data_IF_043845808093
#
_entry.id   IF_043845808093
#
_cell.length_a   1.000
_cell.length_b   1.000
_cell.length_c   1.000
_cell.angle_alpha   90.00
_cell.angle_beta   90.00
_cell.angle_gamma   90.00
#
_symmetry.space_group_name_H-M   'P 1'
#
loop_
_entity.id
_entity.type
_entity.pdbx_description
1 polymer ?
#
# COMPACT_ATOMS: atom_id res chain seq x y z
N UNK A 1 45.06 -9.55 -32.88
CA UNK A 1 44.15 -8.51 -32.52
C UNK A 1 42.17 -8.75 -32.28
N UNK A 2 41.91 -8.77 -31.04
CA UNK A 2 40.55 -9.15 -31.15
C UNK A 2 39.37 -7.77 -31.12
N UNK A 3 38.30 -7.99 -31.21
CA UNK A 3 37.88 -6.46 -31.37
C UNK A 3 37.76 -6.19 -30.04
N UNK A 4 37.90 -4.73 -30.20
CA UNK A 4 38.04 -4.06 -28.99
C UNK A 4 36.26 -3.88 -28.23
N UNK A 5 36.50 -5.10 -27.18
CA UNK A 5 35.06 -4.93 -26.65
C UNK A 5 34.90 -3.14 -25.89
N UNK A 6 34.01 -2.62 -26.54
CA UNK A 6 33.49 -1.26 -26.96
C UNK A 6 33.04 -1.13 -25.33
N UNK A 7 34.07 -0.25 -24.43
CA UNK A 7 33.51 -0.52 -22.69
C UNK A 7 32.20 0.56 -23.28
N UNK A 8 30.98 -0.06 -22.79
CA UNK A 8 29.73 0.24 -22.26
C UNK A 8 30.16 1.54 -21.40
N UNK A 9 29.95 2.95 -22.09
CA UNK A 9 30.22 4.16 -21.44
C UNK A 9 29.16 4.39 -20.30
N UNK A 10 29.33 5.16 -19.11
CA UNK A 10 28.43 5.03 -17.96
C UNK A 10 27.06 6.10 -18.54
N UNK A 11 27.44 6.99 -19.35
CA UNK A 11 26.52 7.89 -20.47
C UNK A 11 25.88 7.02 -21.35
N UNK A 12 25.48 5.38 -21.95
CA UNK A 12 24.80 5.25 -22.31
C UNK A 12 23.93 4.06 -21.61
N UNK A 13 23.64 4.52 -20.73
CA UNK A 13 23.20 3.47 -19.57
C UNK A 13 21.89 4.20 -19.34
N UNK A 14 20.92 3.92 -19.56
CA UNK A 14 19.53 4.17 -19.28
C UNK A 14 18.54 2.88 -18.54
N UNK A 15 18.99 3.12 -16.79
CA UNK A 15 18.38 2.23 -15.86
C UNK A 15 16.79 2.26 -16.06
N UNK A 16 16.14 1.24 -15.57
CA UNK A 16 14.59 1.44 -15.70
C UNK A 16 14.00 2.16 -14.38
N UNK A 17 13.22 2.69 -14.15
CA UNK A 17 12.50 3.33 -13.01
C UNK A 17 11.14 2.32 -12.77
N UNK A 18 10.28 2.75 -11.61
CA UNK A 18 9.01 2.37 -11.03
C UNK A 18 8.74 3.66 -11.62
N UNK A 19 7.01 3.15 -12.33
CA UNK A 19 5.73 4.26 -11.91
C UNK A 19 5.51 4.66 -10.94
N UNK A 20 5.61 6.00 -10.85
CA UNK A 20 4.69 6.45 -9.35
C UNK A 20 3.30 6.59 -9.30
N UNK A 21 2.61 6.77 -8.29
CA UNK A 21 0.94 7.28 -8.72
C UNK A 21 1.02 8.01 -7.04
N UNK A 22 -0.45 7.71 -6.55
CA UNK A 22 -0.89 8.02 -5.61
C UNK A 22 -2.29 7.51 -5.46
N UNK A 23 -2.34 6.86 -3.84
CA UNK A 23 -3.55 6.85 -3.56
C UNK A 23 -4.35 7.79 -3.53
N UNK A 24 -5.75 7.65 -4.15
CA UNK A 24 -6.98 8.52 -4.25
C UNK A 24 -7.51 8.66 -2.82
N UNK A 25 -7.41 8.24 -2.16
CA UNK A 25 -8.12 8.27 -0.92
C UNK A 25 -7.98 7.52 0.20
N UNK A 26 -7.00 7.25 0.72
CA UNK A 26 -6.24 7.24 2.33
C UNK A 26 -7.08 8.16 3.51
N UNK A 27 -8.60 8.46 3.66
CA UNK A 27 -9.01 9.47 4.71
C UNK A 27 -9.52 10.75 4.15
N UNK A 28 -8.62 11.04 2.36
CA UNK A 28 -9.41 12.35 1.76
C UNK A 28 -10.40 11.94 0.66
N UNK A 29 -11.15 12.98 0.70
CA UNK A 29 -12.27 13.02 -0.73
C UNK A 29 -11.61 14.12 -1.54
N UNK A 30 -11.43 14.57 -2.68
CA UNK A 30 -11.57 16.22 -3.63
C UNK A 30 -12.92 16.43 -4.19
N UNK A 31 -13.93 15.83 -4.13
CA UNK A 31 -14.88 16.00 -4.95
C UNK A 31 -16.17 16.07 -3.51
N UNK A 32 -16.50 16.72 -2.98
CA UNK A 32 -17.38 17.00 -2.04
C UNK A 32 -18.36 16.54 -3.08
N UNK A 33 -19.67 15.69 -1.50
CA UNK A 33 -20.35 14.44 -1.94
C UNK A 33 -21.86 15.19 -2.58
N UNK A 34 -22.05 16.42 -2.47
CA UNK A 34 -22.98 17.17 -3.39
C UNK A 34 -23.10 16.74 -4.48
N UNK A 35 -21.78 16.93 -4.83
CA UNK A 35 -21.28 16.88 -6.56
C UNK A 35 -20.89 15.54 -7.12
N UNK A 36 -20.50 14.90 -6.28
CA UNK A 36 -20.54 13.07 -6.19
C UNK A 36 -21.90 12.51 -6.61
N UNK A 37 -22.46 12.81 -5.53
CA UNK A 37 -23.88 11.69 -5.15
C UNK A 37 -24.57 12.03 -6.97
N UNK A 38 -24.96 12.98 -7.43
CA UNK A 38 -25.44 13.05 -8.65
C UNK A 38 -24.32 12.42 -10.03
N UNK A 39 -23.48 12.46 -9.56
CA UNK A 39 -22.42 12.13 -10.80
C UNK A 39 -20.79 11.34 -9.80
N UNK A 40 -21.56 10.26 -9.68
CA UNK A 40 -20.05 9.44 -9.14
C UNK A 40 -18.77 9.18 -9.87
N UNK A 41 -18.70 9.34 -11.24
CA UNK A 41 -17.40 9.20 -12.12
C UNK A 41 -16.91 10.51 -12.39
N UNK A 42 -17.77 11.79 -11.12
CA UNK A 42 -16.76 12.77 -11.49
C UNK A 42 -15.88 12.74 -10.46
N UNK A 43 -16.11 12.26 -9.49
CA UNK A 43 -14.56 11.84 -8.32
C UNK A 43 -13.29 11.41 -8.89
N UNK A 44 -13.92 10.65 -9.98
CA UNK A 44 -12.53 9.85 -10.78
C UNK A 44 -12.59 10.54 -11.64
N UNK A 45 -12.83 11.58 -12.12
CA UNK A 45 -12.54 12.53 -13.48
C UNK A 45 -11.56 13.82 -12.56
N UNK A 46 -11.94 14.17 -11.50
CA UNK A 46 -11.54 15.16 -10.70
C UNK A 46 -10.25 14.88 -10.17
N UNK A 47 -9.54 13.38 -9.58
CA UNK A 47 -8.74 12.46 -9.47
C UNK A 47 -7.57 12.75 -10.53
N UNK A 48 -7.70 12.22 -11.47
CA UNK A 48 -7.68 11.85 -12.57
C UNK A 48 -6.67 13.73 -13.50
N UNK A 49 -7.43 14.46 -12.93
CA UNK A 49 -6.89 16.13 -13.46
C UNK A 49 -5.97 16.20 -12.64
N UNK A 50 -6.11 15.85 -11.07
CA UNK A 50 -5.36 16.45 -10.04
C UNK A 50 -4.07 15.26 -10.70
N UNK A 51 -4.12 14.30 -10.44
CA UNK A 51 -3.20 13.46 -10.77
C UNK A 51 -2.17 13.84 -12.10
N UNK A 52 -2.68 14.12 -12.89
CA UNK A 52 -1.67 15.42 -14.23
C UNK A 52 -1.14 16.33 -13.68
N UNK A 53 -1.80 17.02 -12.47
CA UNK A 53 -1.18 18.05 -11.92
C UNK A 53 -0.27 18.07 -11.68
N UNK A 54 0.17 16.69 -10.51
CA UNK A 54 0.93 15.90 -9.85
C UNK A 54 1.85 15.77 -10.45
N UNK A 55 2.07 15.27 -11.56
CA UNK A 55 2.52 15.09 -13.07
C UNK A 55 3.11 13.27 -12.19
N UNK A 56 2.09 12.51 -12.04
CA UNK A 56 2.56 11.20 -11.30
C UNK A 56 1.60 10.21 -12.81
N UNK A 57 2.56 8.83 -12.81
CA UNK A 57 2.13 7.68 -14.09
C UNK A 57 0.72 6.79 -13.81
N UNK A 58 0.19 7.14 -12.23
CA UNK A 58 -0.94 6.10 -12.16
C UNK A 58 -1.84 7.20 -10.84
N UNK A 59 -2.78 6.34 -10.59
CA UNK A 59 -3.28 6.35 -9.10
C UNK A 59 -3.62 5.02 -9.02
N UNK A 60 -3.87 4.74 -7.60
CA UNK A 60 -4.39 3.95 -7.18
C UNK A 60 -5.90 3.88 -6.67
N UNK A 61 -6.85 3.64 -7.04
CA UNK A 61 -8.41 4.27 -7.27
C UNK A 61 -8.90 3.15 -6.34
N UNK A 62 -9.15 3.98 -5.36
CA UNK A 62 -10.06 3.07 -3.88
C UNK A 62 -11.40 3.29 -4.08
N UNK A 63 -12.10 2.10 -3.33
CA UNK A 63 -13.54 2.19 -3.05
C UNK A 63 -13.65 1.81 -2.11
N UNK A 64 -14.71 2.23 -1.53
CA UNK A 64 -15.02 1.37 -0.19
C UNK A 64 -16.43 1.48 0.26
N UNK A 65 -16.95 0.39 1.13
CA UNK A 65 -18.29 0.40 1.43
C UNK A 65 -18.23 1.52 2.83
N UNK A 66 -19.10 2.71 2.43
CA UNK A 66 -19.29 3.68 3.15
C UNK A 66 -20.29 3.18 3.89
N UNK A 67 -20.27 3.67 5.60
CA UNK A 67 -21.61 3.15 6.51
C UNK A 67 -23.15 3.99 5.82
N UNK A 68 -22.78 5.17 5.35
CA UNK A 68 -23.81 5.63 4.67
C UNK A 68 -24.34 5.36 3.63
N UNK A 69 -23.80 4.09 2.52
CA UNK A 69 -23.72 3.59 1.67
C UNK A 69 -24.01 2.50 1.36
N UNK A 70 -23.73 1.43 2.65
CA UNK A 70 -23.82 -0.11 2.50
C UNK A 70 -24.87 -0.11 3.77
N UNK A 71 -25.50 -1.41 4.11
CA UNK A 71 -26.28 -1.85 5.32
C UNK A 71 -25.27 -2.57 5.93
N UNK A 72 -23.72 -2.59 5.50
CA UNK A 72 -22.29 -3.05 6.92
C UNK A 72 -22.81 -1.98 7.94
N UNK A 73 -23.13 -2.64 9.10
CA UNK A 73 -22.28 -1.57 10.44
C UNK A 73 -21.48 -0.94 10.12
N UNK A 74 -21.18 0.25 10.62
CA UNK A 74 -19.91 1.15 10.47
C UNK A 74 -19.15 0.17 11.74
N UNK A 75 -18.87 -0.66 12.69
CA UNK A 75 -18.25 -1.22 13.29
C UNK A 75 -17.62 -2.02 12.70
N UNK A 76 -18.16 -3.01 11.54
CA UNK A 76 -17.81 -4.42 11.06
C UNK A 76 -16.84 -3.33 10.04
N UNK A 77 -16.86 -2.43 9.41
CA UNK A 77 -15.48 -1.82 8.64
C UNK A 77 -14.14 -1.62 9.21
N UNK A 78 -13.13 -1.93 8.70
CA UNK A 78 -12.19 -2.27 9.00
C UNK A 78 -10.79 -0.94 8.75
N UNK A 79 -11.21 -0.66 7.86
CA UNK A 79 -10.96 0.67 7.52
C UNK A 79 -11.70 1.75 6.48
N UNK A 80 -11.65 3.15 7.05
CA UNK A 80 -12.80 3.91 7.12
C UNK A 80 -12.07 4.63 5.58
N UNK A 81 -11.66 4.03 4.75
CA UNK A 81 -10.54 4.62 3.30
C UNK A 81 -12.29 5.62 2.68
N UNK A 82 -11.73 7.17 2.00
CA UNK A 82 -12.84 7.48 0.99
C UNK A 82 -12.78 6.95 0.20
N UNK A 83 -13.86 6.57 -0.45
CA UNK A 83 -14.77 6.19 -1.63
C UNK A 83 -14.95 6.86 -3.08
N UNK A 84 -13.75 6.88 -3.56
CA UNK A 84 -13.67 7.70 -5.04
C UNK A 84 -14.36 6.76 -6.38
N UNK A 85 -14.06 5.68 -6.31
CA UNK A 85 -14.98 4.77 -7.06
C UNK A 85 -16.40 4.28 -6.34
N UNK A 86 -17.38 4.68 -6.97
CA UNK A 86 -18.59 4.76 -5.96
C UNK A 86 -19.45 3.56 -6.65
N UNK A 87 -19.34 2.10 -6.02
CA UNK A 87 -20.01 0.74 -7.01
C UNK A 87 -21.70 0.67 -5.77
N UNK A 88 -22.36 1.71 -5.89
CA UNK A 88 -23.64 1.23 -5.33
C UNK A 88 -24.44 1.47 -6.88
N UNK A 89 -24.31 2.12 -8.10
CA UNK A 89 -24.94 1.25 -8.58
C UNK A 89 -23.81 0.65 -9.61
N UNK A 90 -24.41 -0.19 -10.36
CA UNK A 90 -23.32 -1.09 -11.31
C UNK A 90 -22.26 -0.35 -12.24
N UNK A 91 -21.09 -0.82 -12.25
CA UNK A 91 -20.47 -0.12 -13.02
C UNK A 91 -20.58 -0.11 -14.35
N UNK A 92 -21.26 0.27 -15.20
CA UNK A 92 -21.93 0.11 -16.25
C UNK A 92 -20.40 0.36 -17.39
N UNK A 93 -20.80 -0.41 -18.67
CA UNK A 93 -19.87 0.28 -19.81
C UNK A 93 -19.70 1.60 -20.57
N UNK A 94 -21.03 2.08 -20.24
CA UNK A 94 -20.97 3.81 -20.38
C UNK A 94 -20.16 4.33 -19.52
N UNK A 95 -20.15 4.01 -18.14
CA UNK A 95 -19.08 4.81 -17.01
C UNK A 95 -18.19 4.55 -17.42
N UNK A 96 -17.48 2.86 -18.00
CA UNK A 96 -16.04 2.46 -18.19
C UNK A 96 -15.64 3.63 -19.50
N UNK A 97 -15.93 3.88 -20.15
CA UNK A 97 -16.07 4.49 -20.87
C UNK A 97 -15.37 6.34 -21.22
N UNK A 98 -16.42 6.68 -20.06
CA UNK A 98 -16.27 7.71 -19.77
C UNK A 98 -14.59 7.78 -18.90
N UNK A 99 -14.31 6.91 -18.07
CA UNK A 99 -13.16 7.23 -17.21
C UNK A 99 -11.94 6.26 -18.21
N UNK A 100 -12.22 5.82 -19.07
CA UNK A 100 -11.39 5.75 -20.19
C UNK A 100 -10.99 6.65 -20.84
N UNK A 101 -11.94 7.68 -21.07
CA UNK A 101 -11.70 8.97 -22.15
C UNK A 101 -11.07 10.01 -20.94
N UNK A 102 -10.88 9.65 -19.80
CA UNK A 102 -10.67 10.86 -19.01
C UNK A 102 -8.84 10.57 -18.88
N UNK A 103 -9.08 8.91 -18.71
CA UNK A 103 -7.41 8.60 -18.56
C UNK A 103 -6.25 9.02 -19.85
N UNK A 104 -7.60 8.89 -20.71
CA UNK A 104 -6.35 9.11 -22.40
C UNK A 104 -6.63 10.35 -22.26
N UNK A 105 -7.11 11.41 -22.09
CA UNK A 105 -6.73 12.84 -21.70
C UNK A 105 -6.02 13.62 -20.93
N UNK A 106 -5.87 12.49 -19.92
CA UNK A 106 -4.97 13.31 -18.85
C UNK A 106 -3.71 12.52 -19.27
N UNK A 107 -3.60 11.15 -19.71
CA UNK A 107 -2.46 10.67 -19.75
C UNK A 107 -2.07 10.11 -18.48
N UNK A 108 -2.61 9.80 -17.52
CA UNK A 108 -2.53 8.96 -16.11
C UNK A 108 -3.49 7.62 -16.15
N UNK A 109 -2.50 6.46 -15.65
CA UNK A 109 -3.36 5.33 -15.45
C UNK A 109 -3.93 5.03 -14.44
N UNK A 110 -4.72 4.00 -14.23
CA UNK A 110 -4.99 3.13 -12.87
C UNK A 110 -3.85 1.93 -12.26
N UNK A 111 -3.27 2.36 -11.87
CA UNK A 111 -2.67 0.67 -11.55
C UNK A 111 -3.49 -0.30 -10.83
N UNK A 112 -3.97 0.03 -9.59
CA UNK A 112 -5.16 -1.02 -9.28
C UNK A 112 -6.32 -0.11 -8.94
N UNK A 113 -7.11 -1.11 -8.26
CA UNK A 113 -8.48 -0.76 -7.58
C UNK A 113 -7.87 -1.23 -6.46
N UNK A 114 -8.49 -0.53 -5.24
CA UNK A 114 -8.17 -0.44 -3.56
C UNK A 114 -9.36 -0.56 -3.22
N UNK A 115 -9.64 -2.09 -2.39
CA UNK A 115 -10.52 -2.34 -1.67
C UNK A 115 -10.34 -2.74 0.10
N UNK A 116 -9.94 -1.61 0.59
CA UNK A 116 -9.59 -2.45 2.28
C UNK A 116 -10.19 -2.93 3.47
N UNK A 117 -10.84 -3.85 3.14
CA UNK A 117 -11.85 -4.63 4.23
C UNK A 117 -11.37 -6.11 4.89
N UNK A 118 -11.70 -6.57 6.32
CA UNK A 118 -12.02 -7.31 6.98
C UNK A 118 -13.05 -8.58 5.86
N UNK A 119 -11.89 -8.88 4.72
CA UNK A 119 -12.46 -10.23 4.18
C UNK A 119 -12.76 -11.93 5.03
N UNK A 120 -12.73 -11.44 6.17
CA UNK A 120 -12.46 -12.85 7.00
C UNK A 120 -13.47 -12.45 8.50
N UNK A 121 -14.18 -11.61 8.02
CA UNK A 121 -15.06 -10.79 8.81
C UNK A 121 -15.99 -12.29 9.52
N UNK A 122 -15.66 -12.22 11.10
CA UNK A 122 -16.50 -13.58 11.82
C UNK A 122 -17.93 -13.46 11.83
N UNK A 123 -18.78 -12.56 11.36
CA UNK A 123 -20.45 -12.58 11.23
C UNK A 123 -19.77 -13.02 9.30
N UNK A 124 -20.79 -13.80 9.48
CA UNK A 124 -20.71 -14.80 7.87
C UNK A 124 -21.59 -13.49 7.56
N UNK A 125 -22.78 -13.26 7.58
CA UNK A 125 -23.52 -11.94 6.68
C UNK A 125 -22.81 -10.80 6.19
N UNK A 126 -22.46 -9.98 7.47
CA UNK A 126 -20.93 -9.65 6.48
C UNK A 126 -19.98 -9.49 5.84
N UNK A 127 -19.58 -10.75 5.95
CA UNK A 127 -18.30 -11.24 5.38
C UNK A 127 -19.17 -11.70 3.32
N UNK A 128 -20.41 -12.13 3.42
CA UNK A 128 -20.70 -12.38 2.44
C UNK A 128 -21.12 -11.00 1.83
N UNK A 129 -21.44 -9.75 2.37
CA UNK A 129 -21.75 -9.03 1.45
C UNK A 129 -20.11 -7.62 0.94
N UNK A 130 -19.10 -8.05 2.06
CA UNK A 130 -18.02 -7.65 1.49
C UNK A 130 -17.38 -8.50 0.69
N UNK A 131 -17.80 -9.78 0.58
CA UNK A 131 -17.57 -10.53 -0.82
C UNK A 131 -17.59 -10.14 -1.87
N UNK A 132 -19.43 -10.20 -2.00
CA UNK A 132 -20.07 -9.81 -3.05
C UNK A 132 -19.85 -7.99 -4.04
N UNK A 133 -19.53 -7.44 -2.72
CA UNK A 133 -18.79 -5.92 -3.05
C UNK A 133 -17.24 -6.20 -3.58
N UNK A 134 -16.77 -7.06 -3.15
CA UNK A 134 -15.62 -7.35 -4.05
C UNK A 134 -15.36 -7.70 -5.20
N UNK A 135 -16.28 -8.77 -5.61
CA UNK A 135 -16.70 -8.97 -6.96
C UNK A 135 -16.74 -7.89 -7.47
N UNK A 136 -17.83 -7.11 -7.18
CA UNK A 136 -18.11 -5.78 -8.16
C UNK A 136 -16.90 -4.88 -8.55
N UNK A 137 -15.72 -4.66 -7.28
CA UNK A 137 -14.37 -4.00 -7.77
C UNK A 137 -14.06 -4.88 -8.97
N UNK A 138 -13.77 -6.28 -8.41
CA UNK A 138 -12.89 -6.90 -9.48
C UNK A 138 -13.73 -6.71 -11.39
N UNK A 139 -15.33 -6.76 -11.35
CA UNK A 139 -15.94 -6.31 -12.95
C UNK A 139 -15.60 -5.25 -13.47
N UNK A 140 -15.33 -4.32 -12.08
CA UNK A 140 -14.73 -2.74 -12.60
C UNK A 140 -13.31 -2.84 -13.06
N UNK A 141 -12.55 -3.45 -12.13
CA UNK A 141 -11.68 -3.42 -12.91
C UNK A 141 -11.05 -4.23 -14.18
N UNK A 142 -11.50 -5.11 -14.33
CA UNK A 142 -12.14 -6.22 -15.78
C UNK A 142 -12.06 -4.73 -16.83
N UNK A 143 -13.41 -3.70 -16.79
CA UNK A 143 -14.14 -2.86 -17.34
C UNK A 143 -13.24 -1.88 -17.81
N UNK A 144 -11.74 -1.59 -16.92
CA UNK A 144 -11.19 -0.21 -16.94
C UNK A 144 -10.01 -0.95 -17.55
N UNK A 145 -9.95 -2.37 -17.74
CA UNK A 145 -8.50 -2.73 -18.12
C UNK A 145 -7.34 -2.76 -16.80
N UNK A 146 -7.90 -2.36 -15.66
CA UNK A 146 -6.64 -2.18 -14.75
C UNK A 146 -6.43 -3.84 -14.19
N UNK A 147 -4.98 -4.31 -13.96
CA UNK A 147 -4.34 -5.47 -13.65
C UNK A 147 -4.69 -6.14 -12.47
N UNK A 148 -4.55 -5.44 -11.06
CA UNK A 148 -5.19 -6.05 -10.06
C UNK A 148 -6.17 -4.90 -9.43
N UNK A 149 -6.44 -5.55 -8.18
CA UNK A 149 -6.96 -5.15 -6.74
C UNK A 149 -6.02 -5.38 -5.17
N UNK A 150 -6.40 -4.28 -4.67
CA UNK A 150 -5.55 -3.78 -3.92
C UNK A 150 -6.09 -4.09 -2.43
N UNK A 151 -5.81 -4.67 -1.54
CA UNK A 151 -6.60 -5.29 -0.27
C UNK A 151 -6.44 -5.84 0.71
N UNK A 152 -7.37 -5.88 1.77
CA UNK A 152 -6.65 -6.84 3.37
C UNK A 152 -7.15 -8.29 2.79
N UNK A 153 -6.78 -8.98 3.58
CA UNK A 153 -7.28 -10.73 3.74
C UNK A 153 -8.21 -10.35 4.94
N UNK A 154 -7.82 -9.72 6.23
CA UNK A 154 -8.45 -9.38 7.19
C UNK A 154 -8.08 -10.38 8.40
N UNK A 155 -8.93 -10.75 9.56
CA UNK A 155 -9.22 -12.00 10.53
C UNK A 155 -10.53 -12.13 11.39
N UNK A 156 -10.79 -13.43 10.96
CA UNK A 156 -11.95 -13.73 11.83
C UNK A 156 -11.31 -13.46 13.63
N UNK A 157 -11.99 -12.64 14.45
CA UNK A 157 -11.45 -12.34 15.29
C UNK A 157 -11.60 -13.65 16.74
N UNK A 158 -12.39 -14.30 15.99
CA UNK A 158 -12.59 -15.51 17.41
C UNK A 158 -12.17 -16.68 17.01
N UNK A 159 -11.07 -16.67 16.01
CA UNK A 159 -10.13 -17.97 15.87
C UNK A 159 -9.02 -17.66 16.01
N UNK A 160 -8.27 -18.70 16.16
CA UNK A 160 -7.22 -18.68 16.39
C UNK A 160 -6.11 -18.51 15.27
N UNK A 161 -4.79 -17.91 14.52
CA UNK A 161 -3.88 -18.20 13.61
C UNK A 161 -4.06 -19.09 12.75
N UNK A 162 -3.87 -20.48 13.74
CA UNK A 162 -4.43 -21.73 12.75
C UNK A 162 -5.38 -22.16 12.13
N UNK A 163 -6.65 -21.49 13.15
CA UNK A 163 -8.05 -21.78 12.63
C UNK A 163 -8.33 -20.77 11.26
N UNK A 164 -7.53 -19.35 11.40
CA UNK A 164 -7.70 -18.43 10.65
C UNK A 164 -6.98 -18.71 9.16
N UNK A 165 -6.04 -19.46 9.32
CA UNK A 165 -5.66 -20.25 7.67
C UNK A 165 -6.62 -20.87 7.40
N UNK A 166 -7.22 -22.16 8.40
CA UNK A 166 -8.10 -22.76 7.34
C UNK A 166 -9.26 -21.76 7.29
N UNK A 167 -9.79 -20.92 7.64
CA UNK A 167 -11.02 -19.72 7.28
C UNK A 167 -10.75 -19.28 6.26
N UNK A 168 -9.19 -19.05 5.55
CA UNK A 168 -8.99 -18.68 5.09
C UNK A 168 -8.92 -19.26 3.46
N UNK A 169 -8.93 -20.61 3.70
CA UNK A 169 -8.84 -21.53 2.38
C UNK A 169 -10.20 -21.79 2.09
N UNK A 170 -11.11 -21.78 3.37
CA UNK A 170 -12.85 -22.08 2.74
C UNK A 170 -13.32 -20.76 2.65
N UNK A 171 -12.96 -19.46 2.70
CA UNK A 171 -13.66 -17.92 2.66
C UNK A 171 -13.07 -17.52 1.12
N UNK A 172 -11.15 -17.29 1.90
CA UNK A 172 -11.12 -16.61 0.59
C UNK A 172 -9.95 -16.98 -0.55
N UNK A 173 -10.18 -18.30 -0.33
CA UNK A 173 -9.89 -19.08 -2.14
C UNK A 173 -10.91 -19.00 -2.97
N UNK A 174 -11.83 -19.20 -2.93
CA UNK A 174 -13.16 -18.87 -3.86
C UNK A 174 -13.14 -17.30 -4.57
N UNK A 175 -12.80 -16.41 -3.77
CA UNK A 175 -12.26 -14.84 -3.97
C UNK A 175 -11.59 -14.80 -5.19
N UNK A 176 -10.34 -15.37 -4.89
CA UNK A 176 -9.23 -15.55 -5.70
C UNK A 176 -9.39 -16.72 -6.80
N UNK A 177 -10.16 -17.66 -7.00
CA UNK A 177 -10.64 -18.24 -8.34
C UNK A 177 -10.96 -17.16 -9.11
N UNK A 178 -12.46 -16.37 -8.55
CA UNK A 178 -12.93 -15.48 -9.26
C UNK A 178 -12.05 -14.30 -10.06
N UNK A 179 -11.07 -14.28 -8.84
CA UNK A 179 -9.75 -13.10 -9.32
C UNK A 179 -9.07 -13.79 -10.68
N UNK A 180 -8.69 -14.98 -10.62
CA UNK A 180 -8.30 -15.92 -11.89
C UNK A 180 -9.21 -16.14 -13.28
N UNK A 181 -10.15 -16.11 -12.59
CA UNK A 181 -11.15 -16.46 -13.86
C UNK A 181 -11.49 -15.10 -14.82
N UNK A 182 -11.00 -13.88 -13.70
CA UNK A 182 -10.85 -12.33 -14.74
C UNK A 182 -9.53 -12.34 -14.94
N UNK A 183 -8.55 -12.79 -14.59
CA UNK A 183 -7.15 -12.16 -15.37
C UNK A 183 -6.49 -11.36 -14.02
N UNK A 184 -6.98 -11.35 -12.95
CA UNK A 184 -6.55 -10.51 -12.00
C UNK A 184 -5.62 -10.74 -10.92
N UNK A 185 -4.79 -9.81 -10.32
CA UNK A 185 -3.77 -10.25 -9.16
C UNK A 185 -4.90 -9.42 -8.16
N UNK A 186 -4.68 -10.28 -7.01
CA UNK A 186 -4.97 -9.68 -5.73
C UNK A 186 -3.87 -9.29 -4.75
N UNK A 187 -3.26 -7.79 -4.66
CA UNK A 187 -2.06 -7.40 -3.96
C UNK A 187 -2.50 -6.99 -2.60
N UNK A 188 -2.42 -7.78 -1.30
CA UNK A 188 -2.16 -7.54 -0.02
C UNK A 188 -1.26 -6.77 0.31
N UNK A 189 -2.33 -5.65 0.83
CA UNK A 189 -1.58 -4.89 1.69
C UNK A 189 -1.26 -5.42 2.91
N UNK A 190 0.17 -5.42 3.70
CA UNK A 190 0.59 -6.19 5.36
C UNK A 190 0.02 -5.23 6.11
N UNK A 191 -0.54 -4.61 6.26
CA UNK A 191 -1.26 -3.40 7.41
C UNK A 191 -1.56 -4.74 8.62
N UNK A 192 -1.00 -4.39 9.83
CA UNK A 192 -1.60 -5.38 10.73
C UNK A 192 -2.58 -5.35 11.29
N UNK A 193 -3.50 -3.57 11.16
CA UNK A 193 -4.96 -2.85 11.26
C UNK A 193 -4.66 -3.17 13.16
N UNK A 194 -4.08 -2.83 13.65
CA UNK A 194 -3.82 -3.02 15.12
C UNK A 194 -5.27 -1.83 15.59
N UNK A 195 -5.82 -1.78 16.99
CA UNK A 195 -6.50 -0.93 17.46
C UNK A 195 -7.55 -0.43 16.85
N UNK A 196 -8.37 -1.01 16.13
CA UNK A 196 -8.96 -0.74 14.98
C UNK A 196 -10.62 -1.37 16.02
N UNK A 197 -10.12 -2.58 16.48
CA UNK A 197 -11.51 -2.93 17.10
C UNK A 197 -11.01 -3.13 18.07
N UNK A 198 -12.37 -3.15 19.14
CA UNK A 198 -12.08 -3.07 20.48
C UNK A 198 -11.50 -4.58 21.39
N UNK A 199 -11.35 -5.39 20.36
CA UNK A 199 -11.46 -6.95 20.76
C UNK A 199 -10.06 -7.16 21.20
N UNK A 200 -9.04 -7.83 21.83
CA UNK A 200 -7.98 -8.44 22.84
C UNK A 200 -6.98 -8.81 21.42
N UNK A 201 -7.01 -8.72 20.09
CA UNK A 201 -6.38 -8.96 19.27
C UNK A 201 -5.62 -8.04 18.53
N UNK A 202 -4.38 -7.44 18.82
CA UNK A 202 -3.58 -6.90 18.41
C UNK A 202 -3.21 -6.63 16.88
N UNK A 203 -3.99 -8.03 16.12
CA UNK A 203 -3.81 -7.56 14.38
C UNK A 203 -4.86 -8.23 14.33
N UNK A 204 -5.42 -7.02 12.85
CA UNK A 204 -6.55 -7.19 12.40
C UNK A 204 -7.05 -7.66 11.17
N UNK A 205 -5.27 -8.57 10.81
CA UNK A 205 -5.04 -8.67 9.52
C UNK A 205 -3.75 -9.87 9.33
N UNK A 206 -4.09 -10.89 8.84
CA UNK A 206 -2.88 -12.19 8.97
C UNK A 206 -2.53 -11.82 8.22
N UNK A 207 -2.15 -11.21 7.04
CA UNK A 207 -1.28 -11.31 6.44
C UNK A 207 -0.40 -9.95 6.60
N UNK A 208 0.07 -10.27 7.92
CA UNK A 208 0.70 -8.78 8.38
C UNK A 208 2.20 -9.43 8.75
N UNK A 209 3.25 -10.25 7.88
CA UNK A 209 4.41 -10.81 8.36
C UNK A 209 4.99 -11.83 6.79
N UNK A 210 5.93 -11.99 6.14
CA UNK A 210 6.51 -12.71 5.30
C UNK A 210 6.09 -13.83 5.86
N UNK A 211 6.30 -14.47 6.58
CA UNK A 211 6.20 -16.08 7.06
C UNK A 211 4.39 -15.95 6.95
N UNK A 212 3.39 -15.37 7.31
CA UNK A 212 1.87 -15.73 6.88
C UNK A 212 2.25 -15.58 5.86
N UNK A 213 2.54 -14.72 4.82
CA UNK A 213 2.59 -14.53 3.03
C UNK A 213 2.84 -15.71 2.67
N UNK A 214 3.80 -16.06 3.48
CA UNK A 214 4.49 -17.87 2.67
C UNK A 214 3.50 -18.61 2.65
N UNK A 215 3.00 -18.39 3.85
CA UNK A 215 2.01 -19.76 4.48
C UNK A 215 0.31 -19.77 3.33
N UNK A 216 0.30 -18.76 3.44
CA UNK A 216 -1.42 -17.64 2.32
C UNK A 216 -1.06 -18.29 1.12
N UNK A 217 0.32 -18.12 0.44
CA UNK A 217 0.61 -18.57 -1.29
C UNK A 217 0.54 -20.27 -1.11
N UNK A 218 1.35 -20.54 0.04
CA UNK A 218 1.37 -22.26 -0.04
C UNK A 218 0.17 -22.73 0.08
N UNK A 219 -1.18 -22.17 0.31
CA UNK A 219 -2.50 -22.65 0.49
C UNK A 219 -3.28 -22.16 -1.10
N UNK A 220 -2.82 -21.16 -1.48
CA UNK A 220 -2.68 -20.79 -2.70
C UNK A 220 -2.52 -21.76 -3.75
N UNK A 221 -1.33 -22.19 -3.77
CA UNK A 221 -0.79 -23.33 -4.67
C UNK A 221 -1.44 -24.61 -4.56
N UNK A 222 -2.03 -24.66 -3.82
CA UNK A 222 -2.50 -25.88 -3.66
C UNK A 222 -3.92 -25.87 -4.47
N UNK A 223 -4.38 -24.82 -5.14
CA UNK A 223 -6.00 -24.74 -5.37
C UNK A 223 -5.88 -24.01 -6.88
N UNK A 224 -4.16 -23.91 -6.83
CA UNK A 224 -4.22 -23.46 -8.37
C UNK A 224 -3.94 -22.13 -8.46
N UNK A 225 -4.19 -21.12 -7.35
CA UNK A 225 -4.61 -19.67 -7.52
C UNK A 225 -2.92 -18.32 -6.92
N UNK A 226 -1.55 -19.68 -7.00
CA UNK A 226 -0.67 -18.60 -6.49
C UNK A 226 -0.58 -17.46 -7.39
N UNK A 227 -0.85 -17.56 -8.85
CA UNK A 227 -0.25 -16.33 -9.33
C UNK A 227 -1.17 -15.52 -8.94
N UNK A 228 -2.37 -15.33 -8.42
CA UNK A 228 -3.39 -14.22 -8.08
C UNK A 228 -2.81 -13.55 -6.65
N UNK A 229 -2.25 -14.20 -5.68
CA UNK A 229 -1.74 -13.80 -4.71
C UNK A 229 -0.80 -12.92 -4.50
N UNK A 230 -0.24 -11.37 -4.65
CA UNK A 230 0.55 -11.06 -4.62
C UNK A 230 0.67 -10.02 -3.29
N UNK A 231 1.30 -9.28 -2.87
CA UNK A 231 1.82 -8.52 -2.06
C UNK A 231 1.76 -6.87 -2.32
N UNK A 232 1.13 -5.68 -1.51
CA UNK A 232 1.19 -4.59 -1.71
C UNK A 232 2.58 -4.13 -0.54
N UNK A 233 3.27 -3.90 -0.75
CA UNK A 233 4.68 -3.85 0.49
C UNK A 233 4.57 -2.16 0.75
N UNK A 234 4.15 -2.14 2.47
CA UNK A 234 3.76 -0.65 3.26
C UNK A 234 5.12 -0.67 3.99
N UNK A 235 6.22 0.05 4.04
CA UNK A 235 7.62 -0.36 4.64
C UNK A 235 7.21 0.74 5.95
N UNK A 236 5.88 1.19 6.12
CA UNK A 236 5.20 2.03 7.46
C UNK A 236 5.23 1.00 8.35
N UNK A 237 4.59 -0.18 8.25
CA UNK A 237 3.81 -0.73 8.80
C UNK A 237 5.19 -1.84 9.32
N UNK A 238 5.75 -2.19 8.54
CA UNK A 238 6.99 -3.33 9.05
C UNK A 238 7.77 -2.23 10.13
N UNK A 239 8.03 -1.16 9.84
CA UNK A 239 8.50 -0.51 11.05
C UNK A 239 7.94 -0.52 12.13
N UNK A 240 7.14 -0.02 11.97
CA UNK A 240 6.04 -0.03 13.58
C UNK A 240 6.41 -1.05 13.83
N UNK A 241 6.17 -2.26 13.53
CA UNK A 241 6.11 -4.05 14.29
C UNK A 241 7.88 -3.70 14.56
N UNK A 242 8.87 -3.30 14.05
CA UNK A 242 10.15 -3.68 14.19
C UNK A 242 11.12 -4.30 13.51
N UNK A 243 10.03 -4.29 12.41
CA UNK A 243 10.77 -5.97 11.09
C UNK A 243 11.91 -4.18 10.29
N UNK A 244 12.50 -5.42 9.86
CA UNK A 244 13.75 -4.78 8.88
C UNK A 244 13.27 -4.80 7.62
N UNK A 245 13.02 -4.17 6.99
CA UNK A 245 12.72 -4.34 5.49
C UNK A 245 13.78 -5.24 4.46
N UNK A 246 15.42 -5.23 4.45
CA UNK A 246 15.81 -5.78 3.75
C UNK A 246 15.80 -7.12 4.59
N UNK A 247 15.94 -7.56 5.67
CA UNK A 247 15.95 -8.62 6.29
C UNK A 247 14.16 -9.64 5.46
N UNK A 248 13.55 -8.83 5.70
CA UNK A 248 12.07 -9.13 5.04
C UNK A 248 12.27 -9.89 3.59
N UNK A 249 13.05 -9.45 2.48
CA UNK A 249 13.16 -9.30 1.59
C UNK A 249 14.13 -10.31 1.13
N UNK A 250 15.25 -10.41 1.90
CA UNK A 250 15.96 -11.23 1.53
C UNK A 250 15.67 -12.77 2.18
N UNK A 251 14.80 -12.43 3.52
CA UNK A 251 13.68 -14.47 3.67
C UNK A 251 13.22 -14.52 2.21
N UNK A 252 12.67 -13.66 1.85
CA UNK A 252 11.93 -13.93 0.31
C UNK A 252 12.49 -14.56 -0.38
N UNK A 253 13.66 -13.78 -0.76
CA UNK A 253 14.56 -14.20 -1.78
C UNK A 253 15.50 -15.59 -1.43
N UNK A 254 15.63 -15.91 -0.26
CA UNK A 254 16.07 -17.43 0.36
C UNK A 254 15.27 -18.39 0.07
N UNK A 255 13.73 -18.13 0.56
CA UNK A 255 13.28 -19.35 0.60
C UNK A 255 12.01 -19.03 -0.67
N UNK A 256 12.59 -18.53 -1.90
CA UNK A 256 12.35 -18.48 -3.27
C UNK A 256 10.38 -17.90 -3.23
N UNK A 257 10.65 -17.13 -2.67
CA UNK A 257 9.05 -16.24 -2.54
C UNK A 257 9.27 -14.22 -3.07
N UNK A 258 10.49 -13.91 -3.41
CA UNK A 258 10.45 -12.51 -4.21
C UNK A 258 10.07 -12.29 -4.73
N UNK A 259 8.89 -12.85 -5.65
CA UNK A 259 8.16 -12.49 -7.24
C UNK A 259 6.63 -12.53 -6.65
N UNK A 260 6.50 -12.08 -5.34
CA UNK A 260 5.31 -12.41 -4.24
C UNK A 260 5.03 -10.60 -3.90
N UNK A 261 5.73 -9.46 -4.19
CA UNK A 261 5.90 -8.22 -4.16
C UNK A 261 5.69 -7.68 -5.57
N UNK A 262 4.76 -7.19 -5.53
CA UNK A 262 4.36 -6.62 -6.57
C UNK A 262 4.05 -5.22 -7.04
N UNK A 263 4.20 -4.46 -5.48
CA UNK A 263 3.92 -3.01 -5.76
C UNK A 263 4.55 -2.50 -4.23
N UNK A 264 4.49 -1.37 -4.18
CA UNK A 264 4.54 -0.34 -2.69
C UNK A 264 3.92 0.66 -2.26
N UNK A 265 3.03 0.95 -1.18
CA UNK A 265 2.78 1.93 -0.44
C UNK A 265 4.00 2.48 -0.50
N UNK A 266 4.23 4.19 -0.50
CA UNK A 266 5.05 5.26 0.04
C UNK A 266 4.74 6.08 1.23
N UNK A 267 4.76 5.36 2.33
CA UNK A 267 4.59 5.91 3.41
C UNK A 267 6.20 6.01 4.61
N UNK A 268 6.11 6.73 5.15
CA UNK A 268 6.63 6.44 6.51
C UNK A 268 6.31 6.96 7.44
N UNK A 269 6.62 6.28 8.67
CA UNK A 269 6.29 6.33 9.86
C UNK A 269 6.88 7.43 10.95
N UNK A 270 6.45 8.26 11.74
CA UNK A 270 7.21 8.20 12.89
C UNK A 270 6.93 7.23 14.13
N UNK A 271 7.69 6.46 15.01
CA UNK A 271 7.86 5.39 16.31
C UNK A 271 7.90 6.27 17.05
N UNK A 272 6.49 5.87 18.02
CA UNK A 272 6.67 6.06 19.33
C UNK A 272 6.90 5.05 20.25
N UNK A 273 7.94 5.30 21.13
CA UNK A 273 8.51 4.20 22.13
C UNK A 273 7.46 3.67 23.12
N UNK A 274 6.56 4.37 23.65
CA UNK A 274 5.55 4.35 24.10
C UNK A 274 4.37 3.33 23.99
N UNK A 275 4.17 3.38 22.69
CA UNK A 275 3.21 2.20 22.20
C UNK A 275 4.07 0.83 21.87
N UNK A 276 5.34 1.35 21.43
CA UNK A 276 5.94 0.08 21.53
C UNK A 276 5.96 -0.82 22.69
N UNK A 277 6.21 -0.11 23.74
CA UNK A 277 6.67 -0.70 24.91
C UNK A 277 5.55 -1.18 25.74
N UNK A 278 4.07 -0.57 25.27
CA UNK A 278 2.99 -0.50 25.72
C UNK A 278 1.95 -1.88 24.60
N UNK A 279 2.27 -1.86 23.69
CA UNK A 279 1.26 -2.86 22.21
C UNK A 279 2.31 -3.68 21.53
N UNK A 280 3.63 -3.52 21.87
CA UNK A 280 4.27 -4.15 20.64
C UNK A 280 4.40 -3.36 19.59
N UNK A 281 3.62 -2.37 18.93
CA UNK A 281 3.23 -1.78 18.15
C UNK A 281 3.67 -0.20 18.12
N UNK A 282 4.20 0.48 17.27
CA UNK A 282 4.56 1.87 17.37
C UNK A 282 3.78 2.90 16.91
N UNK A 283 2.73 2.68 16.37
CA UNK A 283 1.96 3.58 15.30
C UNK A 283 0.74 4.25 16.16
N UNK A 284 -0.29 4.04 15.75
CA UNK A 284 -1.37 4.56 15.73
C UNK A 284 -2.22 4.19 17.15
N UNK A 285 -2.15 3.12 17.41
CA UNK A 285 -2.65 3.07 18.67
C UNK A 285 -1.83 3.61 19.87
N UNK A 286 -1.21 4.23 19.56
CA UNK A 286 -0.23 4.84 21.12
C UNK A 286 -1.29 6.16 21.58
N UNK A 287 -1.55 6.92 20.00
CA UNK A 287 -2.24 8.67 20.66
C UNK A 287 -3.61 7.82 21.56
N UNK A 288 -4.16 6.55 21.17
CA UNK A 288 -5.34 6.02 21.64
C UNK A 288 -4.87 5.45 22.90
N UNK A 289 -3.65 5.51 23.54
CA UNK A 289 -3.24 5.03 24.73
C UNK A 289 -4.14 5.05 26.02
N UNK A 290 -4.73 6.25 25.86
CA UNK A 290 -6.26 6.02 26.84
C UNK A 290 -7.50 5.30 26.54
N UNK A 291 -7.03 3.96 26.25
CA UNK A 291 -7.76 3.22 25.77
C UNK A 291 -7.61 1.97 26.63
N UNK A 292 -6.62 2.03 27.29
CA UNK A 292 -6.36 1.02 28.53
C UNK A 292 -7.06 1.24 29.63
N UNK A 293 -8.47 0.86 29.53
CA UNK A 293 -9.81 0.96 30.24
C UNK A 293 -10.33 2.11 30.19
N UNK A 294 -10.63 2.79 29.30
CA UNK A 294 -11.12 3.63 28.81
C UNK A 294 -12.00 3.86 27.20
N UNK A 295 -13.29 4.76 26.87
CA UNK A 295 -13.67 4.56 25.77
C UNK A 295 -12.52 5.63 25.03
N UNK A 296 -12.90 4.91 23.19
CA UNK A 296 -12.04 5.96 22.62
C UNK A 296 -12.00 7.51 22.44
N UNK A 297 -11.20 8.50 22.69
CA UNK A 297 -11.46 9.59 22.19
C UNK A 297 -12.36 10.14 21.74
N UNK A 298 -13.74 10.51 21.83
CA UNK A 298 -14.47 11.12 20.94
C UNK A 298 -14.21 12.38 20.30
N UNK A 299 -13.32 13.39 20.64
CA UNK A 299 -13.01 14.44 20.11
C UNK A 299 -12.20 14.16 18.80
N UNK A 300 -12.90 14.44 17.81
CA UNK A 300 -12.33 14.32 15.79
C UNK A 300 -11.14 15.31 15.69
N UNK A 301 -11.32 16.13 16.70
CA UNK A 301 -9.75 17.30 16.50
C UNK A 301 -8.72 16.23 16.75
N UNK A 302 -8.92 15.70 18.07
CA UNK A 302 -7.84 14.77 18.81
C UNK A 302 -7.38 13.85 17.87
N UNK A 303 -8.34 13.11 17.59
CA UNK A 303 -8.06 11.64 16.01
C UNK A 303 -7.55 12.40 15.10
N UNK A 304 -7.60 13.76 14.75
CA UNK A 304 -6.87 14.08 13.35
C UNK A 304 -6.04 14.41 13.88
N UNK A 305 -5.50 14.71 14.73
CA UNK A 305 -3.63 15.28 15.26
C UNK A 305 -2.94 13.97 15.41
N UNK A 306 -3.85 12.89 15.93
CA UNK A 306 -2.62 11.78 15.83
C UNK A 306 -2.39 11.06 14.75
N UNK A 307 -2.92 11.20 13.73
CA UNK A 307 -3.41 10.36 12.50
C UNK A 307 -1.65 11.55 11.54
N UNK A 308 -1.93 12.95 11.98
CA UNK A 308 -1.01 13.73 11.13
C UNK A 308 0.17 13.68 11.44
N UNK A 309 0.43 13.05 12.51
CA UNK A 309 1.51 12.94 13.64
C UNK A 309 2.83 11.79 12.82
N UNK A 310 1.90 10.96 12.56
CA UNK A 310 2.92 9.50 12.22
C UNK A 310 3.16 9.43 10.90
N UNK A 311 2.69 10.16 9.96
CA UNK A 311 2.87 9.90 8.51
C UNK A 311 4.17 10.56 7.81
N UNK A 312 5.29 10.47 7.67
CA UNK A 312 6.28 11.00 7.07
C UNK A 312 7.34 10.37 6.29
N UNK A 313 6.82 11.01 5.04
CA UNK A 313 8.08 10.29 3.75
C UNK A 313 8.95 11.26 3.92
N UNK A 314 9.02 12.76 4.25
CA UNK A 314 10.30 13.61 4.26
C UNK A 314 10.31 14.61 5.10
N UNK A 315 11.22 15.62 5.07
CA UNK A 315 11.60 16.31 6.38
C UNK A 315 10.65 17.38 6.26
N UNK A 316 9.89 17.88 5.13
CA UNK A 316 8.90 19.09 5.22
C UNK A 316 7.15 18.03 5.32
N UNK A 317 7.06 17.13 5.47
CA UNK A 317 6.27 16.23 5.79
C UNK A 317 5.84 16.19 7.51
N UNK A 318 6.96 16.20 8.35
CA UNK A 318 7.42 16.25 9.11
C UNK A 318 6.06 16.75 10.17
N UNK A 319 5.38 15.85 11.32
CA UNK A 319 4.36 16.79 12.00
C UNK A 319 4.94 18.16 13.04
N UNK A 320 4.20 18.96 13.04
CA UNK A 320 4.35 20.71 13.36
C UNK A 320 5.33 20.13 14.85
N UNK A 321 5.01 19.39 15.30
CA UNK A 321 6.24 19.10 16.75
C UNK A 321 7.10 18.88 16.19
N UNK A 322 7.71 17.56 15.40
CA UNK A 322 8.63 16.78 15.23
C UNK A 322 9.28 18.26 14.29
N UNK A 323 9.24 18.74 13.11
CA UNK A 323 9.55 20.08 12.39
C UNK A 323 10.29 21.43 13.76
N UNK A 324 10.15 21.15 14.56
CA UNK A 324 10.47 22.31 15.73
C UNK A 324 11.71 20.87 16.59
N UNK A 325 11.40 20.20 16.48
CA UNK A 325 12.55 19.16 16.94
C UNK A 325 13.51 18.27 16.35
N UNK A 326 14.71 18.22 15.81
CA UNK A 326 15.15 17.57 14.61
C UNK A 326 15.77 16.30 16.03
N UNK A 327 15.80 16.46 16.69
CA UNK A 327 16.18 15.14 17.84
C UNK A 327 15.39 13.94 18.07
N UNK A 328 14.15 14.52 18.13
CA UNK A 328 12.93 13.65 18.45
C UNK A 328 12.76 12.86 17.16
N UNK A 329 12.90 13.76 15.62
CA UNK A 329 13.04 12.94 14.75
C UNK A 329 14.14 11.84 14.25
N UNK A 330 15.45 12.42 14.61
CA UNK A 330 16.65 11.55 14.84
C UNK A 330 16.24 10.16 15.47
N UNK A 331 16.01 10.55 16.55
CA UNK A 331 15.20 9.09 17.53
C UNK A 331 14.19 8.43 17.55
N UNK A 332 13.42 8.85 16.18
CA UNK A 332 12.34 7.79 15.72
C UNK A 332 12.87 7.18 14.42
N UNK A 333 12.51 5.62 14.13
CA UNK A 333 13.06 5.02 12.79
C UNK A 333 11.52 5.61 11.80
N UNK A 334 12.44 6.24 10.82
CA UNK A 334 11.88 6.34 9.94
C UNK A 334 12.46 5.67 8.61
N UNK A 335 11.47 4.91 7.63
CA UNK A 335 11.83 4.15 6.61
C UNK A 335 13.26 5.28 5.85
N UNK A 336 14.24 4.47 5.66
CA UNK A 336 15.92 4.17 4.94
C UNK A 336 15.44 4.34 3.20
N UNK A 337 14.53 4.54 2.57
CA UNK A 337 13.72 4.67 1.35
C UNK A 337 14.86 4.15 0.38
N UNK A 338 16.47 4.70 0.49
CA UNK A 338 17.45 4.48 -0.18
C UNK A 338 17.79 2.93 -0.33
N UNK A 339 17.90 2.86 0.98
CA UNK A 339 17.85 1.15 1.27
C UNK A 339 17.33 0.36 1.03
N UNK A 340 15.89 0.85 0.87
CA UNK A 340 14.29 0.07 0.67
C UNK A 340 14.44 -0.38 -0.68
N UNK A 341 14.97 0.89 -1.36
CA UNK A 341 14.54 0.60 -2.56
C UNK A 341 15.93 -0.24 -3.56
N UNK A 342 17.29 -0.20 -2.96
CA UNK A 342 18.16 -0.94 -3.35
C UNK A 342 17.66 -2.20 -3.11
N UNK A 343 17.17 -2.64 -1.85
CA UNK A 343 17.16 -3.89 -1.40
C UNK A 343 15.99 -4.90 -2.06
N UNK A 344 14.80 -3.44 -2.45
CA UNK A 344 13.79 -4.26 -3.27
C UNK A 344 14.67 -4.60 -4.87
N UNK A 345 15.25 -4.00 -5.23
CA UNK A 345 15.76 -4.49 -6.53
C UNK A 345 16.71 -5.61 -6.52
N UNK A 346 17.56 -5.63 -5.20
CA UNK A 346 18.42 -7.04 -5.14
C UNK A 346 18.02 -7.52 -4.84
N UNK A 347 17.29 -7.78 -4.26
CA UNK A 347 16.09 -8.97 -3.30
C UNK A 347 15.38 -9.57 -3.82
N UNK A 348 14.45 -8.90 -4.80
CA UNK A 348 12.84 -9.51 -5.70
C UNK A 348 12.94 -9.52 -6.54
N UNK A 349 11.81 -10.47 -7.37
CA UNK A 349 12.20 -10.53 -8.28
C UNK A 349 11.30 -10.17 -9.22
N UNK A 350 10.90 -8.46 -9.16
CA UNK A 350 10.27 -7.48 -9.77
C UNK A 350 10.29 -7.16 -11.30
N UNK A 351 9.09 -7.23 -11.85
CA UNK A 351 8.69 -6.07 -12.94
C UNK A 351 8.97 -4.97 -12.69
N UNK A 352 10.28 -4.29 -12.88
CA UNK A 352 10.38 -2.85 -12.64
C UNK A 352 9.38 -1.84 -13.36
N UNK A 353 8.83 -2.04 -14.56
CA UNK A 353 8.08 -0.78 -15.56
C UNK A 353 6.94 -0.77 -14.89
N UNK A 354 6.30 -2.76 -13.92
CA UNK A 354 4.89 -2.79 -13.33
C UNK A 354 4.59 -2.29 -12.23
N UNK A 355 5.66 -2.49 -11.57
CA UNK A 355 5.50 -2.25 -9.81
C UNK A 355 5.66 -1.23 -9.07
N UNK A 356 4.34 -0.49 -9.41
CA UNK A 356 4.07 1.05 -8.77
C UNK A 356 5.01 1.73 -7.48
N UNK A 357 4.84 2.47 -7.35
CA UNK A 357 5.36 3.43 -6.19
C UNK A 357 4.11 4.08 -5.79
N UNK A 358 3.15 3.45 -5.13
CA UNK A 358 2.18 4.84 -4.57
C UNK A 358 2.09 5.08 -3.44
N UNK A 359 2.27 6.65 -3.43
CA UNK A 359 2.70 7.57 -2.53
C UNK A 359 0.98 7.47 -1.88
N UNK A 360 1.01 7.17 -0.45
CA UNK A 360 0.09 7.09 0.16
C UNK A 360 0.02 8.28 1.44
N UNK A 361 -0.82 9.22 1.75
CA UNK A 361 -1.35 10.16 2.83
C UNK A 361 -2.46 10.08 3.54
N UNK A 362 -1.89 9.84 4.64
CA UNK A 362 -3.34 9.84 5.39
C UNK A 362 -3.35 11.23 6.48
N UNK A 363 -4.36 11.61 5.75
CA UNK A 363 -5.09 12.45 6.79
C UNK A 363 -5.93 12.56 7.50
N UNK A 364 -6.14 13.17 8.69
CA UNK A 364 -6.92 13.18 9.71
C UNK A 364 -8.54 13.47 9.29
N UNK A 365 -9.90 13.25 10.18
CA UNK A 365 -10.90 12.82 9.87
C UNK A 365 -11.55 14.03 8.69
N UNK A 366 -10.96 15.04 8.32
CA UNK A 366 -11.33 16.07 7.61
C UNK A 366 -11.65 15.24 6.14
N UNK A 367 -12.31 14.60 5.93
CA UNK A 367 -12.26 13.86 4.51
C UNK A 367 -12.37 14.44 2.92
N UNK A 368 -12.87 16.01 3.08
CA UNK A 368 -13.06 16.64 1.98
C UNK A 368 -11.87 17.95 2.18
N UNK A 369 -10.95 17.57 1.29
CA UNK A 369 -9.35 18.34 1.30
C UNK A 369 -9.37 19.09 0.27
N UNK A 370 -8.89 20.59 0.27
CA UNK A 370 -9.27 21.37 -1.13
C UNK A 370 -7.72 21.02 -2.03
N UNK A 371 -7.91 21.12 -3.19
CA UNK A 371 -6.92 20.60 -3.91
C UNK A 371 -5.36 21.51 -3.63
N UNK A 372 -6.00 22.59 -3.43
CA UNK A 372 -4.48 23.88 -3.28
C UNK A 372 -3.88 23.41 -1.96
N UNK A 373 -4.54 22.90 -0.72
CA UNK A 373 -3.64 22.55 0.15
C UNK A 373 -2.86 21.06 0.23
N UNK A 374 -3.68 19.77 -0.78
CA UNK A 374 -2.91 18.76 -1.13
C UNK A 374 -1.68 19.27 -2.01
N UNK A 375 -1.93 19.84 -3.05
CA UNK A 375 -1.31 20.03 -4.17
C UNK A 375 0.60 20.15 -3.53
N UNK A 376 1.11 20.98 -2.73
CA UNK A 376 2.53 21.29 -2.29
C UNK A 376 2.68 19.93 -1.69
N UNK A 377 2.35 19.16 -0.99
CA UNK A 377 2.52 18.56 -0.10
C UNK A 377 2.82 16.97 -0.76
N UNK A 378 1.56 16.44 -1.83
CA UNK A 378 2.02 15.30 -2.70
C UNK A 378 3.47 15.57 -3.57
N UNK A 379 3.00 17.10 -4.21
CA UNK A 379 4.10 16.90 -4.86
C UNK A 379 5.45 16.91 -4.76
N UNK A 380 6.10 17.11 -3.06
CA UNK A 380 6.59 16.95 -2.54
C UNK A 380 7.02 15.71 -2.31
N UNK A 381 6.32 15.07 -2.16
CA UNK A 381 6.23 13.61 -1.77
C UNK A 381 6.52 12.86 -3.22
N UNK A 382 6.10 12.90 -4.05
CA UNK A 382 5.97 12.20 -5.28
C UNK A 382 7.99 13.05 -6.01
N UNK A 383 7.89 14.41 -5.60
CA UNK A 383 9.34 14.46 -6.09
C UNK A 383 10.80 13.43 -5.63
N UNK A 384 10.32 13.52 -4.31
CA UNK A 384 10.82 12.66 -3.30
C UNK A 384 11.32 11.13 -3.88
N UNK A 385 9.96 10.72 -3.92
CA UNK A 385 9.59 9.30 -4.19
C UNK A 385 10.54 9.08 -5.98
N UNK A 386 10.37 10.01 -7.08
CA UNK A 386 11.15 9.49 -8.27
C UNK A 386 13.12 9.74 -7.85
N UNK A 387 13.46 10.80 -6.63
CA UNK A 387 14.73 10.87 -6.65
C UNK A 387 14.91 9.69 -6.33
N UNK A 388 14.64 9.39 -5.41
CA UNK A 388 14.92 7.96 -4.48
C UNK A 388 14.89 6.44 -5.58
N UNK A 389 13.68 6.72 -6.29
CA UNK A 389 13.95 5.48 -7.22
C UNK A 389 14.95 5.59 -8.39
N UNK A 390 14.95 6.71 -9.06
CA UNK A 390 16.28 7.01 -10.03
C UNK A 390 17.70 6.81 -9.15
N UNK A 391 17.94 7.26 -7.65
CA UNK A 391 19.27 6.93 -7.45
C UNK A 391 19.45 5.63 -6.81
N UNK A 392 18.42 4.75 -6.51
CA UNK A 392 18.71 3.41 -6.52
C UNK A 392 18.72 2.52 -7.50
N UNK A 393 17.99 2.87 -8.65
CA UNK A 393 18.32 2.35 -10.25
C UNK A 393 19.64 2.43 -10.54
N UNK A 394 19.88 3.47 -10.52
CA UNK A 394 21.44 3.94 -10.76
C UNK A 394 22.52 3.46 -10.12
N UNK A 395 22.26 3.10 -8.59
CA UNK A 395 23.35 2.20 -7.72
C UNK A 395 23.11 0.98 -8.07
N UNK A 396 21.60 0.25 -8.20
CA UNK A 396 21.35 -0.83 -8.52
C UNK A 396 22.49 -1.72 -10.05
N UNK A 397 22.60 -0.65 -10.99
CA UNK A 397 22.55 -0.88 -12.05
C UNK A 397 24.35 -0.79 -12.45
N UNK A 398 24.78 0.51 -11.54
CA UNK A 398 26.37 0.14 -11.45
C UNK A 398 26.70 -0.65 -10.84
N UNK A 399 26.32 -1.33 -10.18
CA UNK A 399 26.92 -2.84 -9.50
C UNK A 399 26.21 -3.99 -9.95
N UNK A 400 25.50 -4.22 -10.92
CA UNK A 400 25.27 -5.32 -11.39
C UNK A 400 25.79 -5.27 -13.17
N UNK A 401 25.90 -4.09 -13.84
CA UNK A 401 26.41 -4.14 -15.38
C UNK A 401 27.39 -3.30 -15.16
N UNK A 402 27.35 -2.30 -15.28
CA UNK A 402 29.02 -1.06 -15.13
C UNK A 402 30.28 -1.99 -14.89
N UNK A 403 30.21 -2.05 -13.22
CA UNK A 403 31.24 -2.32 -12.79
C UNK A 403 31.74 -3.94 -13.05
N UNK A 404 31.16 -4.78 -13.00
CA UNK A 404 31.30 -6.14 -13.79
C UNK A 404 31.83 -6.21 -14.94
N UNK A 405 31.39 -5.31 -16.06
CA UNK A 405 31.10 -5.51 -17.07
C UNK A 405 32.92 -4.73 -17.18
N UNK A 406 33.38 -3.52 -16.60
CA UNK A 406 34.75 -3.43 -16.79
C UNK A 406 36.13 -4.04 -15.45
N UNK A 407 35.08 -4.55 -15.41
CA UNK A 407 36.44 -6.14 -14.51
C UNK A 407 36.54 -5.47 -12.66
N UNK A 408 35.46 -4.96 -12.50
CA UNK A 408 35.62 -4.26 -11.27
C UNK A 408 35.24 -5.16 -10.12
N UNK A 409 35.25 -6.12 -9.42
CA UNK A 409 34.41 -6.59 -8.34
C UNK A 409 33.70 -5.63 -7.49
N UNK A 410 32.74 -6.16 -8.09
CA UNK A 410 31.73 -5.26 -6.62
C UNK A 410 31.79 -5.91 -4.76
N UNK A 411 32.12 -5.59 -4.26
CA UNK A 411 32.21 -6.34 -2.80
C UNK A 411 30.63 -5.59 -2.77
N UNK A 412 29.73 -7.09 -2.61
CA UNK A 412 28.73 -7.32 -2.10
C UNK A 412 28.16 -6.18 -0.74
N UNK A 413 27.29 -5.21 -1.31
CA UNK A 413 26.76 -4.09 -0.07
C UNK A 413 25.82 -4.94 0.53
N UNK A 414 25.83 -5.69 1.09
CA UNK A 414 24.88 -6.85 2.19
C UNK A 414 26.13 -7.79 3.48
N UNK A 415 27.23 -7.84 3.43
CA UNK A 415 27.72 -8.20 4.17
C UNK A 415 28.42 -7.82 5.56
N UNK A 416 26.91 -6.76 6.36
CA UNK A 416 27.62 -6.67 7.69
C UNK A 416 27.62 -7.80 8.70
N UNK A 417 28.24 -8.70 8.13
CA UNK A 417 28.18 -9.37 9.02
C UNK A 417 27.61 -9.17 10.47
N UNK A 418 26.43 -9.83 10.76
CA UNK A 418 25.89 -9.81 12.53
C UNK A 418 27.05 -10.55 13.14
N UNK A 419 28.13 -10.18 14.14
CA UNK A 419 28.61 -11.23 14.30
C UNK A 419 28.11 -11.27 15.71
N UNK A 420 27.58 -12.14 16.35
CA UNK A 420 27.13 -12.86 17.41
C UNK A 420 27.76 -12.14 18.62
#
# INVERSE_FOLDING_TARGET
VGPEEELMSIRDFEPEFMPVGVLTAALQELTPREKRDPDPDLAIEDWLDFARELEVDSIQLSAALHPSESDVPAEAMLDPVANTLDLRAPFTKDRAARVGAAIRSTGVGIADLAYFDNMLHEDRAIREKKHAFMLRVFDAAVMLGVPAVCGFVGRNQDLSMDQNLVDFEASFIPLLQEAKARGLEYRIEQCPMPGWTVRDSVHNNIAYTPGTWIALHRICEKHGVGDQLRIHYDPSHAILMGQDTRSIFQLLRDEGYGFLVSGFHVKGQVIDARGVSTWGYGGQTVERGDWIGGEPARDPAAQANAWNKQTVLCEHELPGTARHDPLAYLQNRTVDWLDHQLAARELLDLDVSKTPLIVEHEYGPARVQEREALLPILKGSIAFTRRIDEAAACMHALQTEVLPAQGIPVQGVGRRAYRS
#
